data_IF_514068792220
#
_entry.id   IF_514068792220
#
_cell.length_a   1.000
_cell.length_b   1.000
_cell.length_c   1.000
_cell.angle_alpha   90.00
_cell.angle_beta   90.00
_cell.angle_gamma   90.00
#
_symmetry.space_group_name_H-M   'P 1'
#
loop_
_entity.id
_entity.type
_entity.pdbx_description
1 polymer ?
#
# COMPACT_ATOMS: atom_id res chain seq x y z
N UNK A 1 7.03 12.94 15.06
CA UNK A 1 6.19 12.19 15.79
C UNK A 1 6.86 10.75 16.06
N UNK A 2 7.34 10.82 17.61
CA UNK A 2 7.94 9.24 17.58
C UNK A 2 7.06 8.05 18.06
N UNK A 3 7.34 7.32 17.11
CA UNK A 3 6.84 6.04 17.19
C UNK A 3 7.16 4.97 18.35
N UNK A 4 6.51 5.18 19.43
CA UNK A 4 6.37 3.86 21.15
C UNK A 4 6.73 2.73 20.05
N UNK A 5 7.66 1.61 21.31
CA UNK A 5 7.70 0.65 21.02
C UNK A 5 6.50 -0.35 21.04
N UNK A 6 5.56 -0.01 22.01
CA UNK A 6 4.10 -0.26 21.72
C UNK A 6 3.44 -0.35 20.58
N UNK A 7 3.78 0.87 19.86
CA UNK A 7 3.07 0.79 18.10
C UNK A 7 3.18 -0.35 17.87
N UNK A 8 4.53 -0.83 17.40
CA UNK A 8 4.56 -1.94 16.84
C UNK A 8 4.26 -2.98 17.35
N UNK A 9 4.17 -3.28 18.54
CA UNK A 9 3.27 -4.23 19.42
C UNK A 9 2.12 -4.58 19.01
N UNK A 10 1.30 -3.44 19.03
CA UNK A 10 -0.18 -3.44 18.47
C UNK A 10 -0.54 -3.78 17.79
N UNK A 11 0.25 -3.35 16.44
CA UNK A 11 -0.23 -3.44 15.08
C UNK A 11 0.06 -5.09 14.88
N UNK A 12 1.63 -5.94 15.09
CA UNK A 12 1.77 -6.93 15.20
C UNK A 12 0.60 -7.78 15.77
N UNK A 13 0.29 -7.75 16.88
CA UNK A 13 -0.96 -8.27 17.69
C UNK A 13 -2.42 -8.18 16.71
N UNK A 14 -2.58 -7.01 16.24
CA UNK A 14 -3.60 -7.01 15.10
C UNK A 14 -3.71 -7.46 14.00
N UNK A 15 -2.54 -7.53 13.30
CA UNK A 15 -2.44 -8.35 11.93
C UNK A 15 -2.71 -9.82 12.77
N UNK A 16 -1.92 -10.86 13.58
CA UNK A 16 -1.95 -11.49 13.58
C UNK A 16 -3.39 -11.94 14.53
N UNK A 17 -3.93 -11.62 14.67
CA UNK A 17 -5.32 -11.31 15.29
C UNK A 17 -6.45 -11.64 13.74
N UNK A 18 -6.23 -10.67 13.00
CA UNK A 18 -7.08 -10.52 11.86
C UNK A 18 -6.69 -12.07 10.89
N UNK A 19 -5.59 -12.17 10.70
CA UNK A 19 -5.56 -13.48 10.11
C UNK A 19 -5.70 -14.93 10.94
N UNK A 20 -5.54 -14.41 12.26
CA UNK A 20 -6.12 -16.04 13.04
C UNK A 20 -7.73 -15.80 13.04
N UNK A 21 -8.17 -15.00 13.14
CA UNK A 21 -9.95 -14.12 13.18
C UNK A 21 -10.48 -15.36 11.69
N UNK A 22 -9.93 -14.74 11.05
CA UNK A 22 -10.47 -15.71 9.54
C UNK A 22 -10.08 -16.73 9.07
N UNK A 23 -9.23 -17.48 9.99
CA UNK A 23 -8.87 -18.94 9.96
C UNK A 23 -8.01 -18.83 8.73
N UNK A 24 -7.49 -17.99 8.19
CA UNK A 24 -6.36 -17.51 7.23
C UNK A 24 -4.94 -17.89 6.86
N UNK A 25 -4.38 -18.54 6.25
CA UNK A 25 -2.88 -19.13 6.36
C UNK A 25 -1.93 -18.16 6.02
N UNK A 26 -2.23 -16.70 5.70
CA UNK A 26 -1.29 -15.30 6.39
C UNK A 26 -2.24 -14.41 5.13
N UNK A 27 -1.35 -13.44 4.46
CA UNK A 27 -1.60 -12.27 3.87
C UNK A 27 -1.06 -12.34 2.21
N UNK A 28 -2.04 -11.58 1.74
CA UNK A 28 -1.45 -11.07 0.37
C UNK A 28 -1.58 -9.79 0.20
N UNK A 29 -0.15 -8.86 -0.42
CA UNK A 29 -0.16 -7.23 -0.62
C UNK A 29 0.50 -6.98 -1.79
N UNK A 30 0.01 -5.59 -2.46
CA UNK A 30 0.79 -5.14 -3.50
C UNK A 30 2.00 -4.21 -3.11
N UNK A 31 2.67 -4.70 -4.05
CA UNK A 31 3.98 -3.76 -3.61
C UNK A 31 4.08 -2.66 -4.90
N UNK A 32 4.28 -1.62 -4.43
CA UNK A 32 4.28 -0.58 -5.43
C UNK A 32 5.99 -0.09 -5.18
N UNK A 33 6.34 -0.21 -4.47
CA UNK A 33 8.26 0.37 -4.16
C UNK A 33 7.74 1.62 -3.57
N UNK A 34 6.62 2.05 -3.34
CA UNK A 34 6.32 3.39 -2.31
C UNK A 34 6.52 2.74 -0.78
N UNK A 35 6.66 3.78 -0.04
CA UNK A 35 6.93 3.54 1.76
C UNK A 35 5.95 2.53 1.83
N UNK A 36 4.49 3.11 1.57
CA UNK A 36 3.22 2.28 2.55
C UNK A 36 2.93 0.83 2.39
N UNK A 37 3.39 0.60 1.07
CA UNK A 37 3.54 -0.67 0.95
C UNK A 37 4.60 -1.29 1.13
N UNK A 38 5.85 -0.97 1.12
CA UNK A 38 7.12 -1.36 2.15
C UNK A 38 6.69 -1.45 3.73
N UNK A 39 6.39 -0.65 4.14
CA UNK A 39 6.06 -0.69 5.55
C UNK A 39 5.38 -1.66 6.05
N UNK A 40 4.03 -1.67 5.30
CA UNK A 40 2.95 -2.98 5.27
C UNK A 40 3.71 -3.90 5.20
N UNK A 41 4.27 -4.13 4.47
CA UNK A 41 5.37 -5.76 4.12
C UNK A 41 5.91 -5.75 4.95
N UNK A 42 7.03 -5.31 5.73
CA UNK A 42 7.95 -5.08 7.42
C UNK A 42 6.64 -5.57 8.33
N UNK A 43 5.59 -5.00 8.51
CA UNK A 43 4.87 -5.39 9.47
C UNK A 43 4.16 -6.64 9.56
N UNK A 44 4.14 -6.48 8.15
CA UNK A 44 2.95 -8.20 8.03
C UNK A 44 4.58 -9.22 8.47
N UNK A 45 5.52 -9.31 7.63
CA UNK A 45 6.56 -10.44 8.13
C UNK A 45 7.06 -10.21 9.44
N UNK A 46 7.35 -9.54 10.36
CA UNK A 46 7.76 -9.20 11.69
C UNK A 46 6.25 -9.65 12.46
N UNK A 47 5.24 -10.13 12.07
CA UNK A 47 3.84 -10.55 12.82
C UNK A 47 4.05 -12.28 12.57
N UNK A 48 3.91 -12.08 10.82
CA UNK A 48 3.88 -13.58 10.94
C UNK A 48 4.77 -14.38 9.97
N UNK A 49 5.85 -14.10 10.03
CA UNK A 49 7.02 -15.09 9.31
C UNK A 49 6.48 -14.76 8.15
N UNK A 50 8.26 -14.63 6.94
CA UNK A 50 8.15 -14.28 5.31
C UNK A 50 7.29 -15.48 4.89
N UNK A 51 6.91 -16.77 5.16
CA UNK A 51 6.16 -17.73 4.40
C UNK A 51 4.68 -17.19 4.72
N UNK A 52 4.18 -17.09 5.82
CA UNK A 52 3.08 -16.18 5.54
C UNK A 52 2.16 -15.05 4.57
N UNK A 53 3.74 -14.24 4.10
CA UNK A 53 3.30 -13.05 3.33
C UNK A 53 3.70 -13.43 1.82
N UNK A 54 2.81 -13.10 0.93
CA UNK A 54 2.95 -12.93 -0.75
C UNK A 54 3.31 -11.86 -0.81
N UNK A 55 3.67 -11.36 -1.55
CA UNK A 55 3.73 -9.67 -2.43
C UNK A 55 3.45 -10.32 -4.27
N UNK A 56 2.50 -9.06 -4.10
CA UNK A 56 2.24 -9.05 -5.67
C UNK A 56 2.59 -7.77 -6.19
N UNK A 57 3.47 -7.66 -7.28
CA UNK A 57 4.14 -6.37 -7.95
C UNK A 57 3.73 -6.73 -9.48
N UNK A 58 2.42 -5.59 -9.59
CA UNK A 58 1.39 -5.35 -10.72
C UNK A 58 1.88 -3.98 -11.44
N UNK A 59 3.02 -4.17 -12.11
CA UNK A 59 3.18 -2.87 -13.22
C UNK A 59 2.24 -2.69 -14.35
N UNK A 60 2.05 -1.88 -14.79
CA UNK A 60 1.51 -1.23 -16.01
C UNK A 60 2.61 -1.06 -17.07
N UNK A 61 3.80 -0.54 -16.61
CA UNK A 61 5.18 -0.60 -17.24
C UNK A 61 6.22 -1.01 -15.99
N UNK A 62 7.35 -0.92 -16.56
CA UNK A 62 8.34 -1.67 -15.76
C UNK A 62 9.31 -0.10 -15.40
N UNK A 63 9.24 0.26 -14.00
CA UNK A 63 9.64 1.30 -13.50
C UNK A 63 11.01 1.19 -12.53
N UNK A 64 11.63 2.06 -12.05
CA UNK A 64 12.65 2.10 -11.01
C UNK A 64 11.59 1.26 -9.61
N UNK A 65 10.35 1.68 -9.46
CA UNK A 65 9.47 1.29 -8.53
C UNK A 65 9.42 -0.20 -8.41
N UNK A 66 9.37 -0.58 -9.21
CA UNK A 66 9.28 -2.60 -9.38
C UNK A 66 10.54 -3.28 -9.09
N UNK A 67 12.05 -2.53 -9.26
CA UNK A 67 13.04 -3.25 -8.69
C UNK A 67 13.28 -2.38 -7.78
N UNK A 68 12.61 -1.64 -6.62
CA UNK A 68 12.75 -1.31 -5.44
C UNK A 68 11.63 -2.26 -4.39
N UNK A 69 10.85 -2.67 -5.68
CA UNK A 69 9.89 -4.02 -4.46
C UNK A 69 10.01 -5.28 -4.22
N UNK A 70 11.00 -5.03 -5.49
CA UNK A 70 11.47 -6.35 -5.59
C UNK A 70 12.92 -6.92 -4.51
N UNK A 71 13.52 -5.72 -4.50
CA UNK A 71 14.56 -5.83 -3.97
C UNK A 71 14.17 -5.96 -2.19
N UNK A 72 13.55 -4.83 -1.80
CA UNK A 72 13.24 -4.73 -0.65
C UNK A 72 11.86 -6.37 -0.07
N UNK A 73 11.48 -6.90 -0.96
CA UNK A 73 11.05 -8.42 -0.68
C UNK A 73 11.84 -9.39 -0.59
N UNK A 74 13.07 -9.44 -1.39
CA UNK A 74 14.09 -10.13 -0.77
C UNK A 74 14.61 -10.19 0.07
N UNK A 75 15.04 -8.80 0.48
CA UNK A 75 15.84 -8.26 1.61
C UNK A 75 15.32 -9.03 3.06
N UNK A 76 13.83 -9.57 2.94
CA UNK A 76 12.59 -10.09 3.76
C UNK A 76 12.52 -11.45 3.71
N UNK A 77 13.02 -12.15 2.68
CA UNK A 77 12.76 -13.53 1.87
C UNK A 77 11.35 -13.33 1.40
N UNK A 78 10.41 -12.89 1.13
CA UNK A 78 8.91 -12.55 1.04
C UNK A 78 8.59 -13.45 -0.25
N UNK A 79 8.61 -14.27 -0.58
CA UNK A 79 7.78 -14.90 -2.09
C UNK A 79 7.37 -13.54 -2.94
N UNK A 80 7.48 -13.26 -3.83
CA UNK A 80 7.15 -12.41 -5.14
C UNK A 80 6.54 -12.94 -6.06
N UNK A 81 4.86 -12.42 -6.75
CA UNK A 81 4.80 -13.05 -7.92
C UNK A 81 5.06 -11.31 -8.57
N UNK A 82 5.63 -11.49 -9.89
CA UNK A 82 4.96 -10.27 -10.91
C UNK A 82 4.31 -10.34 -12.09
N UNK A 83 3.30 -9.95 -11.61
CA UNK A 83 1.08 -9.90 -12.74
C UNK A 83 1.50 -8.25 -13.45
N UNK A 84 2.05 -8.33 -14.95
CA UNK A 84 2.08 -7.11 -15.96
C UNK A 84 0.00 -7.16 -16.07
N UNK A 85 -0.45 -5.77 -15.06
CA UNK A 85 -1.56 -5.49 -16.12
C UNK A 85 -1.68 -4.94 -17.03
N UNK A 86 -0.48 -4.68 -17.44
CA UNK A 86 -0.87 -3.67 -18.94
C UNK A 86 -1.92 -4.41 -20.13
N UNK A 87 -1.63 -5.25 -20.42
CA UNK A 87 -2.71 -6.04 -21.46
C UNK A 87 -4.08 -5.94 -21.00
N UNK A 88 -4.68 -6.15 -19.65
CA UNK A 88 -5.79 -5.89 -18.85
C UNK A 88 -6.11 -4.37 -19.36
N UNK A 89 -5.27 -3.77 -18.85
CA UNK A 89 -5.48 -2.30 -19.26
C UNK A 89 -6.18 -1.59 -20.26
N UNK A 90 -5.01 -1.98 -21.25
CA UNK A 90 -5.89 -1.77 -22.83
C UNK A 90 -6.72 -2.64 -23.57
N UNK A 91 -7.04 -4.01 -22.89
CA UNK A 91 -8.16 -4.89 -23.56
C UNK A 91 -9.36 -4.03 -22.78
N UNK A 92 -9.01 -3.22 -21.61
CA UNK A 92 -10.77 -2.21 -21.25
C UNK A 92 -10.40 -1.05 -22.02
N UNK A 93 -9.61 -0.56 -22.61
CA UNK A 93 -9.54 1.00 -23.42
C UNK A 93 -10.30 0.76 -24.51
N UNK A 94 -9.36 -0.33 -25.51
CA UNK A 94 -10.04 -0.86 -26.92
C UNK A 94 -11.61 -1.12 -26.64
N UNK A 95 -11.99 -1.33 -25.96
CA UNK A 95 -13.79 -2.03 -25.70
C UNK A 95 -14.64 -0.79 -25.54
N UNK A 96 -13.79 0.54 -24.74
CA UNK A 96 -14.57 1.62 -24.51
C UNK A 96 -13.78 3.26 -24.26
N UNK A 97 -14.42 3.83 -24.87
CA UNK A 97 -14.34 5.40 -24.17
C UNK A 97 -14.35 5.60 -22.96
N UNK A 98 -14.58 5.28 -21.95
CA UNK A 98 -15.30 5.56 -20.66
C UNK A 98 -13.75 5.59 -19.91
N UNK A 99 -12.48 4.80 -20.54
CA UNK A 99 -11.21 4.90 -20.01
C UNK A 99 -10.68 6.06 -20.66
N UNK A 100 -10.96 6.87 -21.69
CA UNK A 100 -10.00 7.85 -21.97
C UNK A 100 -9.21 8.83 -21.40
N UNK A 101 -10.07 9.24 -19.86
CA UNK A 101 -9.55 9.93 -19.54
C UNK A 101 -8.68 9.31 -18.34
N UNK A 102 -7.94 10.09 -18.21
CA UNK A 102 -6.60 10.07 -17.04
C UNK A 102 -6.83 9.39 -15.60
N UNK A 103 -7.74 10.10 -15.23
CA UNK A 103 -8.19 9.74 -13.65
C UNK A 103 -9.00 8.49 -14.17
N UNK A 104 -10.15 8.55 -14.96
CA UNK A 104 -10.68 7.06 -15.03
C UNK A 104 -9.65 5.78 -14.92
N UNK A 105 -8.62 5.99 -16.41
CA UNK A 105 -7.83 5.23 -16.49
C UNK A 105 -6.57 4.24 -15.10
N UNK A 106 -6.16 5.34 -14.53
CA UNK A 106 -5.52 5.61 -12.82
C UNK A 106 -6.67 4.00 -12.50
N UNK A 107 -7.69 4.93 -12.11
CA UNK A 107 -9.01 4.20 -11.23
C UNK A 107 -8.80 2.85 -11.90
N UNK A 108 -8.84 2.26 -12.79
CA UNK A 108 -8.88 1.09 -13.69
C UNK A 108 -8.08 0.40 -13.40
N UNK A 109 -6.52 1.00 -13.75
CA UNK A 109 -5.59 0.33 -12.85
C UNK A 109 -5.62 -0.25 -11.38
N UNK A 110 -6.12 0.30 -10.49
CA UNK A 110 -6.38 -0.07 -9.18
C UNK A 110 -7.20 -0.59 -9.06
N UNK A 111 -8.62 -1.00 -9.62
CA UNK A 111 -9.37 -1.64 -9.42
C UNK A 111 -8.61 -3.33 -10.29
N UNK A 112 -8.14 -3.27 -11.09
CA UNK A 112 -7.32 -4.13 -11.31
C UNK A 112 -6.93 -5.09 -10.65
N UNK A 113 -5.79 -4.35 -10.09
CA UNK A 113 -4.42 -4.70 -9.25
C UNK A 113 -5.74 -5.66 -7.60
N UNK A 114 -6.84 -4.74 -7.67
CA UNK A 114 -7.71 -5.39 -6.50
C UNK A 114 -7.86 -6.52 -7.03
N UNK A 115 -8.80 -6.56 -7.98
CA UNK A 115 -9.41 -7.90 -8.03
C UNK A 115 -7.90 -8.94 -8.52
N UNK A 116 -6.80 -8.65 -8.74
CA UNK A 116 -5.47 -9.96 -8.85
C UNK A 116 -5.25 -10.20 -7.35
N UNK A 117 -5.32 -9.53 -6.35
CA UNK A 117 -4.77 -9.86 -5.14
C UNK A 117 -6.01 -10.20 -4.84
N UNK A 118 -7.16 -10.45 -4.46
CA UNK A 118 -8.30 -11.28 -3.85
C UNK A 118 -8.66 -12.01 -4.95
N UNK A 119 -8.47 -12.53 -6.17
CA UNK A 119 -8.11 -13.52 -6.94
C UNK A 119 -6.71 -14.79 -6.20
N UNK A 120 -5.46 -14.43 -5.98
CA UNK A 120 -4.36 -14.62 -5.26
C UNK A 120 -5.09 -14.58 -3.96
N UNK A 121 -5.53 -13.92 -3.04
CA UNK A 121 -6.14 -14.10 -1.77
C UNK A 121 -7.08 -15.58 -1.50
N UNK A 122 -8.11 -15.99 -2.58
CA UNK A 122 -9.15 -16.47 -2.38
C UNK A 122 -7.66 -18.06 -2.67
N UNK A 123 -7.29 -17.70 -3.58
CA UNK A 123 -6.19 -19.51 -4.28
C UNK A 123 -5.30 -19.88 -3.10
N UNK A 124 -5.07 -18.96 -2.36
CA UNK A 124 -4.20 -19.29 -1.41
C UNK A 124 -4.78 -19.45 0.13
N UNK A 125 -5.93 -19.10 0.76
CA UNK A 125 -6.43 -18.73 1.94
C UNK A 125 -5.50 -17.97 2.31
N UNK A 126 -5.18 -16.52 2.01
CA UNK A 126 -4.74 -15.60 2.38
C UNK A 126 -5.53 -14.01 2.74
N UNK A 127 -6.06 -13.20 3.94
CA UNK A 127 -6.23 -11.79 3.17
C UNK A 127 -5.51 -11.22 2.43
N UNK A 128 -6.12 -10.00 2.17
CA UNK A 128 -5.48 -8.95 1.01
C UNK A 128 -5.54 -7.55 1.95
N UNK A 129 -4.15 -7.26 2.39
CA UNK A 129 -3.95 -6.54 2.63
C UNK A 129 -3.58 -5.06 2.48
N UNK A 130 -4.39 -4.01 2.63
CA UNK A 130 -4.19 -2.62 2.08
C UNK A 130 -2.96 -2.08 2.88
N UNK A 131 -2.67 -0.56 2.25
CA UNK A 131 -1.41 0.12 2.41
C UNK A 131 -1.75 1.33 2.78
N UNK A 132 -3.12 1.90 2.73
CA UNK A 132 -3.34 3.28 3.05
C UNK A 132 -3.47 3.75 4.29
N UNK A 133 -2.98 4.63 4.88
CA UNK A 133 -2.40 5.03 6.05
C UNK A 133 -3.17 6.21 6.31
N UNK A 134 -3.30 7.02 7.62
CA UNK A 134 -4.60 7.63 7.77
C UNK A 134 -4.63 9.15 7.28
N UNK A 135 -3.55 9.75 6.79
CA UNK A 135 -3.42 10.91 6.28
C UNK A 135 -3.97 10.55 4.92
N UNK A 136 -4.03 9.54 3.99
CA UNK A 136 -5.04 9.42 2.63
C UNK A 136 -6.12 9.06 3.07
N UNK A 137 -6.56 8.30 4.09
CA UNK A 137 -8.14 8.02 4.74
C UNK A 137 -8.82 9.12 4.86
N UNK A 138 -8.23 10.09 5.84
CA UNK A 138 -9.39 11.76 5.89
C UNK A 138 -9.40 12.38 4.61
N UNK A 139 -8.44 12.41 3.94
CA UNK A 139 -8.89 13.12 2.90
C UNK A 139 -9.63 12.22 1.44
N UNK A 140 -9.74 10.92 1.38
CA UNK A 140 -10.10 10.22 0.95
C UNK A 140 -9.76 9.97 -0.71
N UNK A 141 -8.38 10.01 -0.16
CA UNK A 141 -7.17 9.95 -1.55
C UNK A 141 -6.78 8.43 -1.94
N UNK A 142 -8.10 7.51 -2.51
CA UNK A 142 -7.85 6.01 -2.48
C UNK A 142 -8.88 5.92 -3.58
N UNK A 143 -9.05 5.13 -4.52
CA UNK A 143 -9.88 4.24 -5.89
C UNK A 143 -11.09 3.74 -5.06
N UNK A 144 -12.31 4.06 -5.02
CA UNK A 144 -13.17 3.10 -4.46
C UNK A 144 -12.79 1.70 -5.08
N UNK A 145 -13.46 0.98 -4.43
CA UNK A 145 -13.24 -0.94 -5.02
C UNK A 145 -12.19 -0.70 -5.69
N UNK A 146 -10.83 0.06 -5.70
CA UNK A 146 -9.47 -0.62 -6.30
C UNK A 146 -8.80 -0.62 -4.78
N UNK A 147 -7.68 0.66 -4.58
CA UNK A 147 -6.84 0.04 -3.21
C UNK A 147 -7.10 0.54 -1.62
N UNK A 148 -8.99 0.99 -1.79
CA UNK A 148 -9.59 0.97 -0.84
C UNK A 148 -10.34 -0.23 -1.15
N UNK A 149 -10.46 -1.49 -1.35
CA UNK A 149 -10.94 -2.67 -1.44
C UNK A 149 -9.83 -3.85 -0.91
N UNK A 150 -9.93 -3.94 0.44
CA UNK A 150 -8.88 -4.31 1.46
C UNK A 150 -9.75 -5.64 2.50
N UNK A 151 -8.95 -6.24 3.26
CA UNK A 151 -9.73 -7.04 4.62
C UNK A 151 -9.26 -6.05 6.10
N UNK A 152 -7.95 -5.54 5.58
CA UNK A 152 -7.49 -4.67 6.84
C UNK A 152 -6.49 -4.06 6.09
N UNK A 153 -6.16 -2.42 7.41
CA UNK A 153 -5.26 -1.71 7.13
C UNK A 153 -4.54 -1.33 8.36
N UNK A 154 -3.43 -2.52 8.43
CA UNK A 154 -2.51 -2.23 9.54
C UNK A 154 -1.81 -0.79 9.72
N UNK A 155 -1.39 -0.06 8.67
CA UNK A 155 -0.77 1.41 9.04
C UNK A 155 -2.41 2.16 8.52
N UNK A 156 -3.52 1.94 8.59
CA UNK A 156 -4.75 2.92 8.64
C UNK A 156 -4.86 4.39 9.89
N UNK A 157 -4.39 3.96 10.89
CA UNK A 157 -4.11 4.78 11.73
C UNK A 157 -2.88 5.72 12.02
N UNK A 158 -2.13 5.73 11.27
CA UNK A 158 -0.54 6.25 11.13
C UNK A 158 -1.01 7.05 10.38
N UNK A 159 -0.48 8.57 10.60
CA UNK A 159 -0.23 9.55 9.82
C UNK A 159 0.86 8.84 8.64
N UNK A 160 0.82 9.73 7.69
CA UNK A 160 2.47 10.00 6.37
C UNK A 160 3.84 9.74 7.11
N UNK A 161 3.52 10.38 8.25
CA UNK A 161 5.40 10.99 8.77
C UNK A 161 4.98 10.24 9.73
N UNK A 162 4.26 9.52 10.58
CA UNK A 162 4.46 7.97 11.27
C UNK A 162 5.00 6.95 10.61
N UNK A 163 4.58 7.02 9.07
CA UNK A 163 4.70 5.72 8.13
C UNK A 163 6.27 6.01 8.32
N UNK A 164 6.85 7.14 7.20
CA UNK A 164 7.93 7.37 7.63
C UNK A 164 9.25 6.98 8.73
N UNK A 165 8.48 7.13 9.84
CA UNK A 165 9.43 7.32 11.11
C UNK A 165 9.47 5.49 11.29
N UNK A 166 8.30 4.86 11.06
CA UNK A 166 8.49 3.61 11.33
C UNK A 166 9.53 2.60 10.16
N UNK A 167 9.21 3.07 8.61
CA UNK A 167 10.29 2.54 7.59
C UNK A 167 11.74 2.86 7.97
N UNK A 168 12.02 4.05 8.94
CA UNK A 168 13.33 3.86 9.00
C UNK A 168 13.75 2.88 10.24
N UNK A 169 12.51 2.95 11.39
CA UNK A 169 12.86 1.94 12.24
C UNK A 169 12.62 -0.02 12.01
N UNK A 170 11.92 0.18 10.90
CA UNK A 170 12.14 -1.38 10.40
C UNK A 170 12.92 -1.54 8.82
N UNK A 171 13.93 -0.33 8.81
CA UNK A 171 15.13 -0.89 7.64
C UNK A 171 14.80 -0.82 6.58
N UNK A 172 13.31 -0.33 6.14
CA UNK A 172 13.40 0.31 5.08
C UNK A 172 14.10 0.38 3.92
N UNK A 173 14.53 0.33 2.79
CA UNK A 173 15.27 0.57 2.34
C UNK A 173 15.44 1.89 1.73
N UNK A 174 16.37 2.76 2.05
CA UNK A 174 16.68 4.48 1.34
C UNK A 174 16.25 5.17 0.44
N UNK A 175 16.07 4.07 -0.81
CA UNK A 175 15.72 4.40 -2.22
C UNK A 175 14.38 4.38 -1.90
N UNK A 176 13.90 3.76 -1.17
CA UNK A 176 12.00 3.84 -1.22
C UNK A 176 11.83 5.02 0.23
N UNK A 177 12.32 5.11 1.21
CA UNK A 177 12.51 6.13 1.98
C UNK A 177 13.21 7.52 1.81
N UNK A 178 13.49 7.63 0.67
CA UNK A 178 13.53 9.51 -0.38
C UNK A 178 12.77 9.35 -1.51
N UNK A 179 11.72 8.68 -1.74
CA UNK A 179 10.83 8.71 -2.94
C UNK A 179 10.04 9.67 -2.61
N UNK A 180 9.36 10.94 -3.45
CA UNK A 180 8.13 11.78 -2.72
C UNK A 180 7.24 10.54 -3.55
N UNK A 181 6.02 10.57 -2.12
CA UNK A 181 4.69 10.19 -2.18
C UNK A 181 4.37 10.21 -3.63
N UNK A 182 3.70 8.81 -4.35
CA UNK A 182 3.01 8.98 -5.21
C UNK A 182 2.04 7.98 -5.71
N UNK A 183 0.86 7.94 -6.31
CA UNK A 183 0.11 6.88 -6.53
C UNK A 183 0.83 5.86 -7.74
N UNK A 184 1.91 7.05 -8.56
CA UNK A 184 2.22 6.19 -9.91
C UNK A 184 0.97 5.63 -11.09
N UNK A 185 0.01 6.43 -11.01
CA UNK A 185 -1.32 6.10 -11.93
C UNK A 185 -0.88 6.88 -12.99
N UNK A 186 0.06 7.99 -12.99
CA UNK A 186 0.69 8.17 -14.37
C UNK A 186 1.77 9.15 -14.10
N UNK A 187 2.92 9.20 -15.43
CA UNK A 187 4.33 9.91 -15.17
C UNK A 187 4.06 11.13 -14.49
N UNK A 188 4.96 11.21 -13.96
CA UNK A 188 5.10 12.62 -12.67
C UNK A 188 3.97 13.30 -12.18
N UNK A 189 3.19 12.37 -11.75
CA UNK A 189 2.17 12.27 -10.45
C UNK A 189 2.69 12.43 -9.18
N UNK A 190 2.46 13.41 -8.27
CA UNK A 190 2.98 13.47 -6.40
C UNK A 190 1.61 13.50 -6.20
N UNK A 191 1.32 12.95 -5.31
CA UNK A 191 0.56 13.26 -3.80
C UNK A 191 0.25 14.87 -3.56
N UNK A 192 1.33 15.64 -3.07
CA UNK A 192 0.93 16.62 -2.41
C UNK A 192 0.64 17.68 -3.31
N UNK A 193 1.11 17.60 -5.18
CA UNK A 193 0.52 18.38 -6.00
C UNK A 193 -0.98 18.40 -6.38
N UNK A 194 -1.42 17.01 -6.02
CA UNK A 194 -2.72 16.82 -6.46
C UNK A 194 -3.93 17.55 -5.26
N UNK A 195 -2.98 16.94 -3.71
CA UNK A 195 -3.76 17.90 -2.98
C UNK A 195 -3.49 19.39 -2.94
N UNK A 196 -2.76 19.73 -3.55
CA UNK A 196 -2.28 21.22 -3.16
C UNK A 196 -2.01 21.89 -1.59
N UNK A 197 -1.32 20.63 -0.86
CA UNK A 197 -0.90 20.74 0.43
C UNK A 197 0.07 19.86 0.66
N UNK A 198 0.68 19.77 1.65
CA UNK A 198 1.84 18.90 2.19
C UNK A 198 1.08 17.69 3.29
N UNK A 199 1.51 16.30 3.49
CA UNK A 199 1.01 15.80 4.50
C UNK A 199 1.39 15.83 5.38
N UNK A 200 2.31 16.76 5.71
CA UNK A 200 2.77 17.46 7.28
C UNK A 200 1.79 18.63 7.77
N UNK A 201 1.74 19.05 6.46
CA UNK A 201 0.48 20.34 6.84
C UNK A 201 -1.04 19.75 6.90
N UNK A 202 -1.16 18.61 6.63
CA UNK A 202 -2.58 17.34 6.57
C UNK A 202 -2.52 16.85 8.10
N UNK A 203 -0.95 16.86 8.70
CA UNK A 203 -1.25 16.28 10.13
C UNK A 203 -1.31 17.64 10.95
N UNK A 204 -0.66 18.47 10.80
CA UNK A 204 -0.71 19.44 11.41
C UNK A 204 -2.26 19.94 12.06
N UNK A 205 -3.17 19.98 11.49
CA UNK A 205 -4.45 20.41 10.84
C UNK A 205 -4.99 19.70 11.59
N UNK A 206 -4.94 18.00 11.45
CA UNK A 206 -5.83 16.90 12.13
C UNK A 206 -5.55 17.10 13.37
N UNK A 207 -4.32 17.36 13.88
CA UNK A 207 -3.60 17.28 15.29
C UNK A 207 -3.64 18.79 16.78
N UNK A 208 -4.04 20.21 15.76
CA UNK A 208 -4.61 20.61 16.61
C UNK A 208 -5.71 20.60 16.97
N UNK A 209 -7.07 20.07 15.96
CA UNK A 209 -7.78 20.26 16.19
C UNK A 209 -8.74 19.00 17.25
N UNK A 210 -7.55 18.30 17.31
CA UNK A 210 -7.50 17.88 18.50
C UNK A 210 -7.17 17.70 19.87
N UNK A 211 -6.92 19.05 20.02
CA UNK A 211 -6.33 19.51 21.48
C UNK A 211 -7.62 20.47 21.87
N UNK A 212 -7.93 21.43 20.81
CA UNK A 212 -9.46 21.95 21.39
C UNK A 212 -10.40 21.20 21.75
N UNK A 213 -10.87 20.05 21.61
CA UNK A 213 -11.80 19.17 22.67
C UNK A 213 -11.82 18.86 23.68
#
# INVERSE_FOLDING_TARGET
MDISRDTLVIINNFIKTRVKDANSDGVVLGLSGGIDSAVTLSLSVAALGSDRVTGLIMPYEHTESVDLAKHHAEQLNVNTETVSIKQIVESFKSSSSLFAEKLSEGNLHSRIRMSILYGAGFSSNRLVVGTSNKSELLIGYWTKWGDGGTDFLPIGDLYKSQVYSLGEELGVPSGILSRKPTAELWEGQTDEEEFGFTYLELCLLYTSDAADE
#
